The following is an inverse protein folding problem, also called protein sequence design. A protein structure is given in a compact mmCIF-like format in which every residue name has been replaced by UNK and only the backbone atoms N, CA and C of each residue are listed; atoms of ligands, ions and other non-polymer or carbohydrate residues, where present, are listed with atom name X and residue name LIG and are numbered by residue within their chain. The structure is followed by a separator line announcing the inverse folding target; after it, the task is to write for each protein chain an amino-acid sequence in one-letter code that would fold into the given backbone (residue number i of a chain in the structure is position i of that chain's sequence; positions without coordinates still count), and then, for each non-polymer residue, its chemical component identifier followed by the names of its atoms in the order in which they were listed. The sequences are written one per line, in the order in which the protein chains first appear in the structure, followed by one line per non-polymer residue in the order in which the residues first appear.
data_IF_737823266407
#
_entry.id   IF_737823266407
#
_cell.length_a   1.000
_cell.length_b   1.000
_cell.length_c   1.000
_cell.angle_alpha   90.00
_cell.angle_beta   90.00
_cell.angle_gamma   90.00
#
_symmetry.space_group_name_H-M   'P 1'
#
loop_
_entity.id
_entity.type
_entity.pdbx_description
1 polymer ?
#
# COMPACT_ATOMS: atom_id res chain seq x y z
N UNK A 1 -45.56 9.01 -10.87
CA UNK A 1 -44.38 9.83 -9.77
C UNK A 1 -43.30 8.35 -10.57
N UNK A 2 -43.79 7.08 -10.34
CA UNK A 2 -42.65 6.19 -10.40
C UNK A 2 -41.80 5.91 -11.72
N UNK A 3 -42.30 6.42 -13.04
CA UNK A 3 -41.64 6.24 -13.91
C UNK A 3 -40.99 7.68 -14.13
N UNK A 4 -41.34 8.60 -13.68
CA UNK A 4 -40.12 9.85 -13.95
C UNK A 4 -38.79 9.34 -13.27
N UNK A 5 -38.99 9.05 -11.43
CA UNK A 5 -37.90 8.56 -11.05
C UNK A 5 -36.65 7.71 -11.75
N UNK A 6 -37.40 6.40 -12.36
CA UNK A 6 -36.72 5.12 -12.82
C UNK A 6 -36.19 5.91 -14.02
N UNK A 7 -36.70 6.78 -14.88
CA UNK A 7 -35.81 7.39 -16.25
C UNK A 7 -34.58 8.34 -15.37
N UNK A 8 -35.07 8.85 -14.62
CA UNK A 8 -33.60 9.69 -13.74
C UNK A 8 -32.29 8.60 -13.31
N UNK A 9 -33.28 7.65 -12.34
CA UNK A 9 -32.31 6.39 -12.57
C UNK A 9 -31.08 5.85 -13.61
N UNK A 10 -32.03 5.70 -14.59
CA UNK A 10 -31.78 5.13 -15.94
C UNK A 10 -31.02 6.31 -16.34
N UNK A 11 -30.99 7.64 -16.58
CA UNK A 11 -29.56 8.95 -17.01
C UNK A 11 -28.51 8.29 -16.18
N UNK A 12 -28.57 8.27 -14.50
CA UNK A 12 -27.09 8.19 -14.10
C UNK A 12 -26.61 7.30 -14.33
N UNK A 13 -27.14 5.83 -14.76
CA UNK A 13 -26.76 4.88 -15.16
C UNK A 13 -25.95 4.69 -16.16
N UNK A 14 -26.90 5.23 -17.54
CA UNK A 14 -25.99 5.29 -18.74
C UNK A 14 -24.68 6.75 -18.67
N UNK A 15 -24.72 7.17 -17.94
CA UNK A 15 -23.41 8.23 -17.38
C UNK A 15 -22.32 7.85 -16.74
N UNK A 16 -22.57 6.52 -15.89
CA UNK A 16 -21.60 5.97 -15.46
C UNK A 16 -21.18 5.14 -16.10
N UNK A 17 -21.62 3.96 -16.90
CA UNK A 17 -21.88 3.54 -18.10
C UNK A 17 -20.73 4.00 -18.84
N UNK A 18 -20.64 5.65 -19.59
CA UNK A 18 -19.89 6.10 -20.46
C UNK A 18 -18.95 6.53 -19.71
N UNK A 19 -18.45 6.54 -18.29
CA UNK A 19 -17.59 7.10 -17.89
C UNK A 19 -16.70 5.99 -18.01
N UNK A 20 -17.41 4.30 -17.29
CA UNK A 20 -16.54 3.25 -17.00
C UNK A 20 -15.81 2.66 -18.54
N UNK A 21 -16.52 3.30 -19.40
CA UNK A 21 -16.20 2.79 -20.98
C UNK A 21 -14.75 3.52 -20.99
N UNK A 22 -14.91 5.02 -20.97
CA UNK A 22 -13.66 5.63 -20.82
C UNK A 22 -12.55 5.62 -20.15
N UNK A 23 -13.02 4.69 -18.98
CA UNK A 23 -11.53 4.69 -18.25
C UNK A 23 -11.03 3.24 -18.44
N UNK A 24 -11.78 2.27 -18.84
CA UNK A 24 -11.60 0.88 -19.44
C UNK A 24 -10.62 1.08 -21.06
N UNK A 25 -11.01 2.55 -22.10
CA UNK A 25 -10.22 2.25 -23.16
C UNK A 25 -8.66 3.32 -22.56
N UNK A 26 -8.87 3.92 -21.47
CA UNK A 26 -7.73 4.57 -21.22
C UNK A 26 -6.56 3.38 -20.50
N UNK A 27 -6.98 2.35 -19.55
CA UNK A 27 -6.67 1.63 -19.16
C UNK A 27 -5.89 0.70 -20.43
N UNK A 28 -6.92 0.29 -21.21
CA UNK A 28 -6.14 -0.23 -22.28
C UNK A 28 -5.18 -0.30 -23.20
N UNK A 29 -5.29 1.41 -23.11
CA UNK A 29 -4.28 2.30 -24.02
C UNK A 29 -3.12 1.89 -23.21
N UNK A 30 -2.97 2.05 -21.73
CA UNK A 30 -1.55 2.36 -21.28
C UNK A 30 -1.31 1.08 -20.99
N UNK A 31 -1.84 -0.17 -21.03
CA UNK A 31 -1.74 -1.87 -21.08
C UNK A 31 -0.64 -1.98 -22.03
N UNK A 32 -1.07 -1.35 -23.72
CA UNK A 32 -0.65 -1.50 -24.86
C UNK A 32 0.84 -0.70 -24.99
N UNK A 33 0.63 0.43 -24.53
CA UNK A 33 2.04 1.03 -24.72
C UNK A 33 3.31 0.69 -23.84
N UNK A 34 3.09 0.02 -22.75
CA UNK A 34 3.56 -0.96 -21.55
C UNK A 34 4.06 -2.23 -21.66
N UNK A 35 3.48 -2.88 -23.26
CA UNK A 35 3.42 -4.25 -23.02
C UNK A 35 4.54 -4.79 -23.57
N UNK A 36 5.36 -4.05 -23.66
CA UNK A 36 6.94 -5.19 -24.15
C UNK A 36 7.73 -4.65 -23.10
N UNK A 37 7.70 -3.88 -21.94
CA UNK A 37 8.68 -3.81 -20.97
C UNK A 37 8.45 -5.05 -20.00
N UNK A 38 9.52 -6.05 -20.17
CA UNK A 38 9.72 -7.11 -19.14
C UNK A 38 9.38 -6.73 -17.33
N UNK A 39 9.54 -5.67 -17.05
CA UNK A 39 9.82 -5.19 -15.52
C UNK A 39 8.76 -4.26 -15.12
N UNK A 40 7.87 -4.36 -16.16
CA UNK A 40 5.93 -4.21 -15.43
C UNK A 40 5.34 -4.99 -15.01
N UNK A 41 5.13 -4.90 -13.41
CA UNK A 41 4.69 -6.03 -12.42
C UNK A 41 2.91 -5.85 -12.40
N UNK A 42 2.40 -4.64 -12.68
CA UNK A 42 1.20 -4.09 -12.88
C UNK A 42 0.86 -2.30 -12.67
N UNK A 43 -0.38 -2.30 -13.10
CA UNK A 43 -0.19 -0.76 -13.37
C UNK A 43 -1.67 -0.58 -12.03
N UNK A 44 -1.40 0.54 -11.06
CA UNK A 44 -2.20 0.51 -9.75
C UNK A 44 -2.53 2.14 -10.13
N UNK A 45 -4.45 2.34 -9.69
CA UNK A 45 -4.79 3.67 -9.53
C UNK A 45 -4.56 4.37 -8.26
N UNK A 46 -3.63 5.34 -8.32
CA UNK A 46 -3.54 5.84 -6.72
C UNK A 46 -4.54 7.33 -7.28
N UNK A 47 -4.92 7.75 -6.63
CA UNK A 47 -5.55 8.98 -6.59
C UNK A 47 -5.73 9.76 -7.68
N UNK A 48 -6.71 8.52 -8.73
CA UNK A 48 -7.40 8.79 -9.26
C UNK A 48 -5.97 8.83 -11.21
N UNK A 49 -4.76 8.51 -11.09
CA UNK A 49 -3.85 8.62 -11.90
C UNK A 49 -3.65 6.83 -12.03
N UNK A 50 -3.40 6.69 -13.10
CA UNK A 50 -2.75 5.73 -13.53
C UNK A 50 -1.12 5.52 -13.89
N UNK A 51 -0.59 5.21 -12.43
CA UNK A 51 0.82 4.98 -12.12
C UNK A 51 1.13 3.42 -12.25
N UNK A 52 2.25 3.37 -13.30
CA UNK A 52 2.95 2.26 -13.47
C UNK A 52 3.97 1.63 -12.47
N UNK A 53 3.89 0.47 -11.80
CA UNK A 53 4.55 -0.12 -10.92
C UNK A 53 5.71 -0.77 -11.60
N UNK A 54 6.58 -0.16 -11.81
CA UNK A 54 7.91 -0.46 -12.25
C UNK A 54 8.80 -1.38 -10.97
N UNK A 55 8.97 -2.44 -10.67
CA UNK A 55 9.76 -3.88 -9.80
C UNK A 55 10.93 -2.94 -8.90
N UNK A 56 11.55 -2.14 -9.59
CA UNK A 56 12.41 -1.48 -8.59
C UNK A 56 12.20 0.17 -8.47
N UNK A 57 10.67 0.19 -7.85
CA UNK A 57 10.05 1.40 -7.24
C UNK A 57 9.19 0.23 -6.68
N UNK A 58 9.42 -0.87 -5.67
CA UNK A 58 8.95 -1.00 -3.99
C UNK A 58 9.80 0.33 -3.80
N UNK A 59 8.80 1.20 -3.41
CA UNK A 59 8.82 2.49 -2.37
C UNK A 59 9.50 1.83 -1.74
N UNK A 60 10.54 1.78 -0.95
CA UNK A 60 11.34 1.71 0.25
C UNK A 60 10.89 2.86 1.11
N UNK A 61 9.77 2.24 1.20
CA UNK A 61 10.09 2.11 3.34
C UNK A 61 11.10 1.80 3.78
N UNK A 62 11.80 3.29 3.51
CA UNK A 62 13.10 2.95 4.59
C UNK A 62 12.76 2.30 6.40
N UNK A 63 12.10 0.85 6.30
CA UNK A 63 12.54 0.29 7.05
C UNK A 63 13.47 0.92 7.66
N UNK A 64 13.36 1.81 8.62
CA UNK A 64 13.98 2.13 9.80
C UNK A 64 14.54 1.08 10.82
N UNK A 65 15.90 0.29 10.22
CA UNK A 65 15.85 -1.05 11.22
C UNK A 65 16.55 -0.83 12.27
N UNK A 66 16.20 -1.13 13.26
CA UNK A 66 16.67 -1.07 14.68
C UNK A 66 17.23 -2.31 15.02
N UNK A 67 18.58 -2.06 16.00
CA UNK A 67 19.12 -2.89 16.31
C UNK A 67 18.29 -3.63 17.66
N UNK A 68 18.45 -4.65 17.65
CA UNK A 68 17.47 -5.37 18.82
C UNK A 68 17.97 -6.14 20.10
N UNK A 69 17.98 -5.43 21.58
CA UNK A 69 18.64 -5.74 22.26
C UNK A 69 19.44 -7.20 22.73
N UNK A 70 18.28 -8.40 22.41
CA UNK A 70 18.36 -9.62 22.90
C UNK A 70 19.13 -10.55 22.01
N UNK A 71 19.61 -10.05 20.77
CA UNK A 71 20.09 -10.84 19.70
C UNK A 71 21.01 -10.21 19.03
N UNK A 72 21.57 -8.95 19.07
CA UNK A 72 22.06 -8.23 18.23
C UNK A 72 22.12 -7.88 16.66
N UNK A 73 20.60 -8.38 16.15
CA UNK A 73 20.03 -8.82 14.88
C UNK A 73 19.71 -7.40 14.58
N UNK A 74 19.68 -6.75 13.40
CA UNK A 74 19.02 -5.94 12.43
C UNK A 74 17.49 -6.06 12.20
N UNK A 75 16.23 -5.78 12.93
CA UNK A 75 14.83 -6.16 11.96
C UNK A 75 14.25 -4.71 12.39
N UNK A 76 13.28 -5.16 10.88
CA UNK A 76 12.20 -3.67 10.85
C UNK A 76 11.70 -3.01 12.34
N UNK A 77 11.51 -1.92 12.37
CA UNK A 77 11.09 -1.38 13.58
C UNK A 77 9.98 -1.66 13.47
N UNK A 78 9.09 -1.79 12.92
CA UNK A 78 7.09 -2.01 12.42
C UNK A 78 7.58 -3.47 13.04
N UNK A 79 8.00 -4.37 13.06
CA UNK A 79 7.85 -5.82 13.93
C UNK A 79 8.56 -6.14 15.19
N UNK A 80 8.97 -5.59 15.63
CA UNK A 80 9.53 -5.68 17.25
C UNK A 80 8.52 -4.60 18.32
N UNK A 81 8.94 -5.49 19.37
CA UNK A 81 8.58 -4.71 20.47
C UNK A 81 9.10 -4.00 21.27
N UNK A 82 9.24 -2.76 21.38
CA UNK A 82 9.67 -1.74 21.64
C UNK A 82 9.07 -1.07 23.37
N UNK A 83 10.39 -0.47 23.55
CA UNK A 83 9.80 -0.25 25.59
C UNK A 83 10.58 1.13 25.52
N UNK A 84 10.29 2.09 26.57
CA UNK A 84 11.05 3.56 27.03
C UNK A 84 11.01 3.31 28.20
N UNK A 85 12.57 3.39 28.36
CA UNK A 85 13.07 3.43 29.70
C UNK A 85 14.00 4.61 29.65
N UNK A 86 13.50 5.84 31.01
CA UNK A 86 14.17 6.93 30.90
C UNK A 86 13.38 7.92 29.39
N UNK A 87 14.74 8.15 29.00
CA UNK A 87 14.87 9.04 27.38
C UNK A 87 15.42 7.93 26.36
N UNK A 88 15.59 6.75 26.67
CA UNK A 88 16.13 5.78 25.86
C UNK A 88 15.19 4.82 25.04
N UNK A 89 14.95 4.81 23.89
CA UNK A 89 13.87 3.85 23.15
C UNK A 89 15.09 2.35 22.93
N UNK A 90 13.99 0.94 23.70
CA UNK A 90 14.59 0.13 23.29
C UNK A 90 13.66 -1.35 22.59
N UNK A 91 14.68 -2.17 21.98
CA UNK A 91 13.82 -2.37 20.33
C UNK A 91 13.98 -4.22 21.09
N UNK A 92 12.93 -5.23 20.87
CA UNK A 92 13.02 -6.44 21.68
C UNK A 92 12.90 -7.69 20.37
N UNK A 93 13.28 -8.53 19.99
CA UNK A 93 13.06 -9.28 19.46
C UNK A 93 11.59 -10.55 19.14
N UNK A 94 11.05 -10.22 20.75
CA UNK A 94 10.21 -11.42 21.51
C UNK A 94 9.80 -10.59 22.72
N UNK A 95 8.21 -10.76 23.15
CA UNK A 95 7.57 -9.83 24.35
C UNK A 95 8.55 -10.96 25.22
N UNK A 96 9.00 -11.90 25.19
CA UNK A 96 10.05 -12.73 26.51
C UNK A 96 11.28 -11.80 26.67
N UNK A 97 11.88 -11.57 25.65
CA UNK A 97 13.14 -10.59 26.01
C UNK A 97 12.90 -9.23 26.24
N UNK A 98 11.72 -8.51 26.00
CA UNK A 98 11.38 -7.42 26.81
C UNK A 98 11.19 -7.61 28.37
N UNK A 99 10.45 -8.67 28.51
CA UNK A 99 9.89 -8.79 29.41
C UNK A 99 11.13 -8.90 30.56
N UNK A 100 12.31 -10.21 29.92
CA UNK A 100 13.39 -10.16 31.11
C UNK A 100 14.58 -8.96 30.91
N UNK A 101 14.12 -7.97 30.25
CA UNK A 101 15.00 -6.41 30.37
C UNK A 101 14.36 -6.15 30.98
N UNK A 102 12.75 -5.60 31.19
CA UNK A 102 11.82 -4.89 32.32
C UNK A 102 11.96 -5.33 33.79
N UNK A 103 12.25 -6.57 34.10
CA UNK A 103 11.79 -7.46 35.04
C UNK A 103 13.45 -7.71 35.82
N UNK A 104 14.60 -6.96 34.82
CA UNK A 104 16.25 -7.02 35.08
C UNK A 104 16.19 -5.45 36.25
#
# INVERSE_FOLDING_TARGET
MASIFLQFIFLLFLVSIINSIIGMFRIRKILREHSDDPNIQGVAIVNGEVKIIQKDEVQSKATEQVKVCCCDKMVDKTDVYRSVIGDEEYYFCSWECKEKFENK
#
